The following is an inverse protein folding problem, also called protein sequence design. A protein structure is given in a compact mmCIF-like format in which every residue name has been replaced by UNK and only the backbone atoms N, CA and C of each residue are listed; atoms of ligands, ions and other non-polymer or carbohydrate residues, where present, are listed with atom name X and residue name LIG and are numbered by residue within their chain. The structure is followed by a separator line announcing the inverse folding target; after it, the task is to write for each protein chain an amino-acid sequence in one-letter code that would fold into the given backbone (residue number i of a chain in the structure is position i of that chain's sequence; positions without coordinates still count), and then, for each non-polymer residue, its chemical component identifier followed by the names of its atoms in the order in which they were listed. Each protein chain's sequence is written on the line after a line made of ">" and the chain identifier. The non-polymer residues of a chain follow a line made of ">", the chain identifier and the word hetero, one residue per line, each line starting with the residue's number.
data_IF_204834549667
#
_entry.id   IF_204834549667
#
_cell.length_a   1.000
_cell.length_b   1.000
_cell.length_c   1.000
_cell.angle_alpha   90.00
_cell.angle_beta   90.00
_cell.angle_gamma   90.00
#
_symmetry.space_group_name_H-M   'P 1'
#
loop_
_entity.id
_entity.type
_entity.pdbx_description
1 polymer ?
#
# COMPACT_ATOMS: atom_id res chain seq x y z
N UNK A 1 -33.34 32.07 22.19
CA UNK A 1 -33.71 30.48 21.98
C UNK A 1 -34.25 30.06 20.73
N UNK A 2 -33.80 30.42 19.50
CA UNK A 2 -34.32 30.04 18.33
C UNK A 2 -33.57 28.39 17.58
N UNK A 3 -34.21 27.71 17.90
CA UNK A 3 -34.38 26.46 17.20
C UNK A 3 -33.94 26.63 15.67
N UNK A 4 -33.08 25.75 14.79
CA UNK A 4 -32.64 26.18 13.63
C UNK A 4 -32.98 24.29 13.23
N UNK A 5 -33.74 23.65 12.66
CA UNK A 5 -34.37 22.81 11.91
C UNK A 5 -33.51 22.63 10.45
N UNK A 6 -32.94 21.85 10.63
CA UNK A 6 -31.81 21.37 8.55
C UNK A 6 -33.07 20.38 8.84
N UNK A 7 -33.50 20.59 7.46
CA UNK A 7 -34.44 19.52 6.74
C UNK A 7 -33.09 18.71 5.79
N UNK A 8 -32.84 17.52 5.53
CA UNK A 8 -31.93 17.06 5.01
C UNK A 8 -33.54 16.82 3.84
N UNK A 9 -33.37 16.78 2.62
CA UNK A 9 -33.97 16.34 1.59
C UNK A 9 -33.25 15.65 1.01
N UNK A 10 -33.99 14.15 1.14
CA UNK A 10 -33.13 12.89 0.19
C UNK A 10 -33.52 13.52 -1.50
N UNK A 11 -33.13 13.56 -2.65
CA UNK A 11 -33.38 13.46 -3.91
C UNK A 11 -32.95 11.98 -4.40
N UNK A 12 -34.06 11.13 -4.72
CA UNK A 12 -33.90 9.99 -5.77
C UNK A 12 -33.20 10.41 -7.10
N UNK A 13 -31.82 9.36 -7.12
CA UNK A 13 -31.38 9.96 -8.63
C UNK A 13 -31.75 8.95 -9.52
N UNK A 14 -32.44 9.15 -10.50
CA UNK A 14 -33.32 8.60 -11.59
C UNK A 14 -32.22 7.87 -12.82
N UNK A 15 -31.81 6.64 -12.64
CA UNK A 15 -31.16 5.52 -13.55
C UNK A 15 -31.52 6.17 -14.99
N UNK A 16 -31.12 7.03 -15.87
CA UNK A 16 -31.27 7.04 -17.12
C UNK A 16 -30.55 5.95 -18.12
N UNK A 17 -31.22 4.83 -18.59
CA UNK A 17 -30.25 3.95 -19.61
C UNK A 17 -30.59 4.60 -21.20
N UNK A 18 -29.24 4.95 -21.52
CA UNK A 18 -29.08 5.06 -22.52
C UNK A 18 -28.51 4.07 -23.58
N UNK A 19 -29.24 3.43 -24.10
CA UNK A 19 -28.69 2.50 -25.11
C UNK A 19 -28.15 2.70 -26.66
N UNK A 20 -26.53 2.89 -26.29
CA UNK A 20 -25.99 3.16 -28.23
C UNK A 20 -25.78 2.08 -28.28
N UNK A 21 -26.02 1.87 -29.33
CA UNK A 21 -25.90 0.46 -30.48
C UNK A 21 -25.13 1.20 -31.30
N UNK A 22 -23.24 1.17 -31.47
CA UNK A 22 -22.65 1.42 -32.45
C UNK A 22 -21.86 0.03 -33.04
N UNK A 23 -22.21 -0.27 -34.18
CA UNK A 23 -22.34 -0.90 -34.90
C UNK A 23 -20.05 -0.94 -35.25
N UNK A 24 -20.00 -2.23 -35.04
CA UNK A 24 -18.53 -2.49 -35.31
C UNK A 24 -18.01 -3.04 -37.02
N UNK A 25 -17.07 -2.11 -37.34
CA UNK A 25 -16.67 -2.72 -39.02
C UNK A 25 -15.21 -3.27 -38.11
N UNK A 26 -15.14 -4.51 -39.00
CA UNK A 26 -13.79 -5.25 -38.64
C UNK A 26 -12.85 -5.24 -39.38
N UNK A 27 -11.44 -4.16 -39.34
CA UNK A 27 -10.62 -4.71 -40.09
C UNK A 27 -9.19 -4.21 -39.06
N UNK A 28 -8.42 -5.52 -39.16
CA UNK A 28 -6.85 -5.50 -39.21
C UNK A 28 -6.20 -6.12 -37.83
N UNK A 29 -5.14 -7.50 -38.48
CA UNK A 29 -4.52 -8.06 -37.85
C UNK A 29 -4.78 -7.94 -36.25
N UNK A 30 -4.67 -8.90 -35.75
CA UNK A 30 -4.30 -10.12 -34.76
C UNK A 30 -2.85 -10.56 -34.54
N UNK A 31 -2.12 -9.65 -33.92
CA UNK A 31 -0.89 -9.85 -33.50
C UNK A 31 -1.05 -10.67 -32.48
N UNK A 32 -0.77 -12.33 -32.03
CA UNK A 32 -1.30 -12.71 -31.04
C UNK A 32 -1.38 -12.71 -29.39
N UNK A 33 -1.49 -11.64 -29.12
CA UNK A 33 -1.78 -11.80 -27.61
C UNK A 33 -1.40 -12.70 -26.56
N UNK A 34 -0.75 -13.16 -26.28
CA UNK A 34 -0.23 -14.25 -25.46
C UNK A 34 -1.15 -14.58 -24.34
N UNK A 35 -2.66 -14.71 -23.68
CA UNK A 35 -3.31 -14.78 -22.95
C UNK A 35 -2.72 -14.95 -21.71
N UNK A 36 -2.69 -13.97 -20.62
CA UNK A 36 -2.10 -13.62 -19.45
C UNK A 36 -2.81 -15.03 -18.08
N UNK A 37 -3.52 -15.87 -18.60
CA UNK A 37 -4.24 -16.66 -17.57
C UNK A 37 -3.00 -17.58 -17.21
N UNK A 38 -2.11 -17.35 -17.00
CA UNK A 38 -1.01 -18.39 -16.08
C UNK A 38 0.04 -17.05 -15.10
N UNK A 39 -0.56 -16.23 -15.11
CA UNK A 39 -0.11 -15.14 -13.69
C UNK A 39 -0.47 -15.41 -12.52
N UNK A 40 -1.83 -15.81 -12.03
CA UNK A 40 -2.19 -15.35 -10.92
C UNK A 40 -2.43 -17.26 -9.95
N UNK A 41 -1.78 -17.33 -9.18
CA UNK A 41 -2.23 -18.78 -8.61
C UNK A 41 -2.90 -18.64 -6.98
N UNK A 42 -4.19 -19.12 -6.82
CA UNK A 42 -4.68 -18.84 -5.31
C UNK A 42 -4.14 -19.34 -4.87
N UNK A 43 -4.11 -18.93 -3.51
CA UNK A 43 -3.40 -19.71 -2.26
C UNK A 43 -4.18 -19.40 -1.23
N UNK A 44 -4.39 -20.87 -0.68
CA UNK A 44 -5.11 -20.79 0.88
C UNK A 44 -4.79 -19.91 1.74
N UNK A 45 -6.15 -19.38 2.15
CA UNK A 45 -5.84 -18.94 3.78
C UNK A 45 -5.58 -19.53 5.03
N UNK A 46 -5.58 -18.71 5.74
CA UNK A 46 -5.51 -19.48 7.17
C UNK A 46 -6.77 -19.72 7.42
N UNK A 47 -7.48 -21.57 7.59
CA UNK A 47 -8.62 -21.53 8.29
C UNK A 47 -9.10 -21.13 9.40
N UNK A 48 -10.21 -20.23 9.66
CA UNK A 48 -10.75 -19.13 10.92
C UNK A 48 -12.22 -19.81 10.95
N UNK A 49 -12.71 -20.22 11.98
CA UNK A 49 -14.18 -20.42 12.56
C UNK A 49 -15.30 -19.17 12.25
N UNK A 50 -14.55 -18.04 13.17
CA UNK A 50 -15.47 -16.81 13.51
C UNK A 50 -14.56 -15.92 12.75
N UNK A 51 -15.36 -14.43 12.18
CA UNK A 51 -14.50 -13.48 11.70
C UNK A 51 -13.94 -13.47 10.43
N UNK A 52 -12.87 -12.56 9.92
CA UNK A 52 -12.29 -12.35 8.75
C UNK A 52 -10.73 -12.96 8.67
N UNK A 53 -9.96 -12.67 7.61
CA UNK A 53 -8.88 -13.00 7.77
C UNK A 53 -8.10 -11.48 7.07
N UNK A 54 -8.00 -10.38 7.21
CA UNK A 54 -6.78 -9.67 6.65
C UNK A 54 -5.56 -9.84 6.55
N UNK A 55 -4.50 -9.75 5.62
CA UNK A 55 -3.45 -9.97 5.13
C UNK A 55 -2.79 -8.82 5.52
N UNK A 56 -1.56 -8.67 6.23
CA UNK A 56 -0.91 -7.43 6.40
C UNK A 56 0.38 -7.34 5.85
N UNK A 57 1.20 -8.85 5.90
CA UNK A 57 2.44 -8.52 4.44
C UNK A 57 2.75 -9.91 4.15
N UNK A 58 3.38 -9.98 2.94
CA UNK A 58 3.60 -11.57 2.18
C UNK A 58 5.16 -11.47 2.07
N UNK A 59 6.09 -12.60 2.55
CA UNK A 59 7.16 -12.98 2.16
C UNK A 59 7.42 -14.27 1.55
N UNK A 60 7.61 -14.66 0.70
CA UNK A 60 8.11 -16.01 0.22
C UNK A 60 6.59 -16.72 0.09
N UNK A 61 6.92 -17.07 0.65
CA UNK A 61 5.96 -18.63 0.99
C UNK A 61 4.55 -17.78 1.96
N UNK A 62 5.34 -17.12 3.14
CA UNK A 62 4.60 -16.56 4.71
C UNK A 62 3.73 -15.96 3.97
N UNK A 63 2.84 -15.11 5.03
CA UNK A 63 1.95 -13.96 5.08
C UNK A 63 2.21 -13.92 6.45
N UNK A 64 1.75 -12.57 6.62
CA UNK A 64 1.61 -12.33 8.29
C UNK A 64 0.08 -11.50 7.96
N UNK A 65 -0.70 -12.17 8.84
CA UNK A 65 -2.27 -12.12 8.97
C UNK A 65 -3.07 -12.05 10.52
N UNK A 66 -4.12 -11.13 10.20
CA UNK A 66 -5.08 -11.04 11.78
C UNK A 66 -6.20 -11.51 11.02
N UNK A 67 -6.94 -12.28 12.54
CA UNK A 67 -7.84 -12.60 12.23
C UNK A 67 -9.22 -11.65 13.05
N UNK A 68 -10.04 -10.29 12.54
CA UNK A 68 -10.74 -9.64 12.47
C UNK A 68 -12.16 -10.05 13.31
N UNK A 69 -12.83 -9.28 13.75
CA UNK A 69 -14.25 -9.60 14.27
C UNK A 69 -15.08 -8.40 14.37
N UNK A 70 -15.83 -8.21 13.65
CA UNK A 70 -16.85 -6.97 13.28
C UNK A 70 -17.58 -6.94 14.18
N UNK A 71 -17.47 -5.78 15.02
CA UNK A 71 -18.05 -5.13 16.23
C UNK A 71 -18.69 -4.31 15.82
N UNK A 72 -20.22 -4.03 16.33
CA UNK A 72 -20.68 -2.66 16.89
C UNK A 72 -20.71 -1.63 17.62
N UNK A 73 -20.63 -0.60 17.84
CA UNK A 73 -20.10 0.85 18.45
C UNK A 73 -21.61 0.18 20.09
N UNK A 74 -21.16 0.86 21.25
CA UNK A 74 -22.11 0.29 22.13
C UNK A 74 -23.75 1.32 22.02
N UNK A 75 -23.38 2.52 20.88
CA UNK A 75 -24.77 3.13 20.38
C UNK A 75 -25.51 2.51 18.78
N UNK A 76 -24.70 1.80 18.51
CA UNK A 76 -24.91 1.06 17.18
C UNK A 76 -24.71 1.79 16.31
N UNK A 77 -24.15 3.18 16.54
CA UNK A 77 -23.74 3.92 15.66
C UNK A 77 -22.60 3.98 14.29
N UNK A 78 -21.72 3.05 14.67
CA UNK A 78 -21.05 2.67 14.09
C UNK A 78 -19.96 1.31 13.88
N UNK A 79 -19.60 0.21 13.16
CA UNK A 79 -19.21 -0.55 12.94
C UNK A 79 -16.97 -0.11 13.08
N UNK A 80 -16.46 -1.29 14.16
CA UNK A 80 -15.26 -1.51 14.17
C UNK A 80 -14.84 -2.82 14.10
N UNK A 81 -13.99 -3.07 13.75
CA UNK A 81 -12.75 -4.40 13.42
C UNK A 81 -12.18 -4.20 15.10
N UNK A 82 -11.71 -5.31 15.35
CA UNK A 82 -11.13 -5.73 16.72
C UNK A 82 -10.17 -7.19 16.11
N UNK A 83 -9.03 -6.58 15.76
CA UNK A 83 -8.19 -7.87 16.47
C UNK A 83 -8.62 -8.70 17.37
N UNK A 84 -8.91 -10.36 16.76
CA UNK A 84 -8.97 -11.40 17.55
C UNK A 84 -7.48 -12.18 18.02
N UNK A 85 -6.87 -12.40 16.66
CA UNK A 85 -5.34 -13.52 16.43
C UNK A 85 -4.80 -12.89 15.26
N UNK A 86 -3.28 -13.05 15.39
CA UNK A 86 -2.43 -12.63 14.49
C UNK A 86 -1.71 -13.79 14.37
N UNK A 87 -1.32 -13.82 13.31
CA UNK A 87 -0.84 -15.19 12.63
C UNK A 87 0.80 -14.70 11.66
N UNK A 88 1.59 -16.06 11.59
CA UNK A 88 2.50 -15.86 10.56
C UNK A 88 2.16 -17.52 9.83
N UNK A 89 1.75 -17.67 8.55
CA UNK A 89 1.38 -18.94 7.98
C UNK A 89 2.20 -18.49 6.50
N UNK A 90 2.26 -20.22 6.30
CA UNK A 90 3.08 -20.69 5.17
C UNK A 90 2.33 -21.16 4.21
N UNK A 91 1.84 -20.33 3.44
CA UNK A 91 0.74 -20.99 2.37
C UNK A 91 1.15 -22.19 1.58
N UNK A 92 2.54 -22.45 1.26
CA UNK A 92 3.03 -23.63 0.95
C UNK A 92 2.60 -24.95 1.31
N UNK A 93 2.91 -24.67 2.68
CA UNK A 93 2.92 -25.72 3.36
C UNK A 93 1.30 -25.93 3.97
N UNK A 94 0.54 -24.50 3.87
CA UNK A 94 -1.10 -24.80 4.28
C UNK A 94 -0.65 -24.86 5.84
N UNK A 95 0.44 -24.28 6.82
CA UNK A 95 0.29 -24.35 8.15
C UNK A 95 0.95 -23.35 9.00
N UNK A 96 0.05 -22.91 10.11
CA UNK A 96 0.41 -21.34 11.12
C UNK A 96 1.65 -22.23 11.58
N UNK A 97 2.74 -20.97 11.45
CA UNK A 97 4.30 -21.15 11.64
C UNK A 97 4.11 -20.20 13.14
N UNK A 98 3.71 -19.46 13.24
CA UNK A 98 2.77 -18.81 14.80
C UNK A 98 1.56 -18.43 14.44
N UNK A 99 1.26 -18.18 15.95
CA UNK A 99 -0.22 -18.12 16.30
C UNK A 99 -0.27 -17.35 17.57
N UNK A 100 -0.66 -15.70 17.76
CA UNK A 100 -0.88 -15.48 18.94
C UNK A 100 -2.17 -14.59 19.23
N UNK A 101 -2.71 -14.92 20.34
CA UNK A 101 -4.05 -14.22 20.55
C UNK A 101 -3.40 -12.37 21.51
N UNK A 102 -3.93 -11.51 21.33
CA UNK A 102 -3.33 -9.91 21.87
C UNK A 102 -4.22 -10.04 23.08
N UNK A 103 -3.61 -9.74 24.19
CA UNK A 103 -3.81 -9.56 24.67
C UNK A 103 -4.31 -7.98 25.62
N UNK A 104 -3.59 -7.35 24.69
CA UNK A 104 -4.18 -5.59 24.30
C UNK A 104 -5.24 -5.48 23.25
N UNK A 105 -6.50 -5.53 23.45
CA UNK A 105 -7.29 -5.03 22.59
C UNK A 105 -6.70 -3.75 21.56
N UNK A 106 -7.21 -4.16 20.14
CA UNK A 106 -6.68 -2.53 19.87
C UNK A 106 -6.75 -3.07 18.25
N UNK A 107 -6.64 -2.29 17.29
CA UNK A 107 -7.08 -2.46 15.80
C UNK A 107 -5.36 -2.75 15.14
N UNK A 108 -5.03 -4.19 14.39
CA UNK A 108 -3.85 -4.47 14.21
C UNK A 108 -3.93 -4.01 12.45
N UNK A 109 -3.74 -2.68 11.80
CA UNK A 109 -3.66 -2.75 10.50
C UNK A 109 -2.58 -2.63 9.69
N UNK A 110 -1.46 -2.71 9.77
CA UNK A 110 -0.12 -2.83 9.28
C UNK A 110 0.53 -3.66 9.79
N UNK A 111 1.18 -4.64 9.05
CA UNK A 111 2.56 -5.61 9.51
C UNK A 111 3.62 -5.62 8.60
N UNK A 112 4.65 -5.84 9.07
CA UNK A 112 6.00 -6.09 8.24
C UNK A 112 6.55 -7.31 9.02
N UNK A 113 6.55 -8.47 7.61
CA UNK A 113 7.16 -9.77 8.31
C UNK A 113 8.75 -9.40 8.10
N UNK A 114 9.46 -9.81 9.48
CA UNK A 114 10.79 -10.00 9.60
C UNK A 114 11.61 -11.85 8.88
N UNK A 115 12.99 -11.98 9.35
CA UNK A 115 13.22 -12.90 8.87
C UNK A 115 13.11 -13.94 10.37
N UNK A 116 12.88 -15.33 9.84
CA UNK A 116 12.21 -16.56 11.08
C UNK A 116 10.53 -15.90 10.85
N UNK A 117 10.24 -16.79 11.89
CA UNK A 117 8.95 -16.59 12.57
C UNK A 117 8.61 -15.15 12.82
N UNK A 118 8.71 -14.02 12.94
CA UNK A 118 9.25 -12.38 13.45
C UNK A 118 8.16 -11.83 12.67
N UNK A 119 7.60 -10.64 13.36
CA UNK A 119 6.76 -9.65 12.87
C UNK A 119 7.14 -8.30 13.68
N UNK A 120 7.01 -7.43 12.88
CA UNK A 120 6.38 -5.80 13.45
C UNK A 120 5.14 -5.53 13.19
N UNK A 121 3.72 -5.38 13.88
CA UNK A 121 2.38 -4.82 13.90
C UNK A 121 2.28 -3.52 14.26
N UNK A 122 1.69 -2.59 13.54
CA UNK A 122 1.49 -1.64 13.90
C UNK A 122 -0.18 -1.33 14.23
N UNK A 123 -0.50 -1.14 15.39
CA UNK A 123 -1.76 -0.79 16.13
C UNK A 123 -2.37 0.62 16.79
N UNK A 124 -3.52 0.30 16.49
CA UNK A 124 -4.20 1.37 17.03
C UNK A 124 -4.65 0.55 18.38
N UNK A 125 -4.59 1.65 19.60
CA UNK A 125 -5.11 1.15 20.54
C UNK A 125 -6.21 1.24 21.14
N UNK A 126 -6.61 3.09 21.01
CA UNK A 126 -8.29 3.43 21.26
C UNK A 126 -8.67 3.28 19.66
N UNK A 127 -9.08 2.16 19.40
CA UNK A 127 -10.26 2.08 18.32
C UNK A 127 -11.72 2.24 18.27
N UNK A 128 -11.95 2.78 19.54
CA UNK A 128 -13.54 2.78 20.00
C UNK A 128 -14.04 4.38 19.87
N UNK A 129 -13.07 4.81 19.31
CA UNK A 129 -13.71 6.76 19.55
C UNK A 129 -12.69 7.65 20.08
N UNK A 130 -11.66 7.40 21.03
CA UNK A 130 -11.00 8.75 21.78
C UNK A 130 -10.36 9.37 20.54
N UNK A 131 -10.56 10.77 20.69
CA UNK A 131 -9.24 11.34 19.52
C UNK A 131 -8.51 12.14 20.77
N UNK A 132 -7.21 11.93 20.82
CA UNK A 132 -6.69 11.70 19.63
C UNK A 132 -6.41 10.16 19.79
N UNK A 133 -6.44 9.30 18.74
CA UNK A 133 -5.95 8.14 18.66
C UNK A 133 -4.09 7.59 18.58
N UNK A 134 -4.62 6.56 20.08
CA UNK A 134 -2.81 6.23 20.36
C UNK A 134 -2.33 5.21 19.57
N UNK A 135 -1.27 4.97 19.24
CA UNK A 135 -0.61 4.05 18.25
C UNK A 135 0.51 3.38 19.08
N UNK A 136 0.61 2.28 18.47
CA UNK A 136 1.81 1.76 18.81
C UNK A 136 2.35 0.03 18.08
N UNK A 137 3.91 -0.07 17.80
CA UNK A 137 4.02 -1.19 17.47
C UNK A 137 4.37 -2.29 18.52
N UNK A 138 4.22 -3.90 18.12
CA UNK A 138 4.78 -4.42 18.55
C UNK A 138 5.29 -5.60 17.79
N UNK A 139 6.23 -5.76 18.55
CA UNK A 139 7.49 -6.66 18.07
C UNK A 139 6.61 -8.25 18.62
N UNK A 140 6.52 -9.14 17.36
CA UNK A 140 6.34 -10.56 17.66
C UNK A 140 7.14 -11.69 16.88
N UNK A 141 7.75 -12.60 17.77
CA UNK A 141 9.03 -13.01 17.41
C UNK A 141 8.70 -14.81 18.36
N UNK A 142 8.58 -15.88 17.92
CA UNK A 142 8.78 -16.79 19.20
C UNK A 142 8.15 -16.42 20.44
N UNK A 143 8.65 -16.76 21.48
CA UNK A 143 7.76 -16.40 22.78
C UNK A 143 7.82 -14.61 23.57
N UNK A 144 8.68 -13.98 22.33
CA UNK A 144 9.40 -12.50 23.04
C UNK A 144 8.25 -11.88 22.06
N UNK A 145 7.59 -10.78 23.03
CA UNK A 145 6.26 -9.61 22.52
C UNK A 145 7.09 -8.11 23.64
N UNK A 146 7.27 -7.57 22.45
CA UNK A 146 7.41 -6.29 22.99
C UNK A 146 6.63 -5.28 22.52
N UNK A 147 6.08 -4.44 23.18
CA UNK A 147 4.82 -3.22 22.94
C UNK A 147 5.83 -2.10 23.15
N UNK A 148 5.73 -1.06 22.02
CA UNK A 148 6.56 -0.13 21.86
C UNK A 148 4.74 1.26 21.83
N UNK A 149 4.78 2.43 22.45
CA UNK A 149 4.03 3.35 22.05
C UNK A 149 4.55 3.95 21.48
N UNK A 150 3.98 4.87 20.46
CA UNK A 150 4.50 5.47 19.62
C UNK A 150 3.85 7.12 19.55
N UNK A 151 4.30 8.17 19.60
CA UNK A 151 4.31 9.55 19.67
C UNK A 151 3.67 9.87 17.95
N UNK A 152 2.39 10.71 17.78
CA UNK A 152 1.71 10.95 16.52
C UNK A 152 1.42 9.44 15.73
N UNK A 153 0.71 10.03 14.77
CA UNK A 153 -0.18 8.47 14.10
C UNK A 153 0.03 8.18 12.75
N UNK A 154 0.89 6.58 12.98
CA UNK A 154 1.08 6.11 12.10
C UNK A 154 0.29 5.78 11.00
N UNK A 155 1.24 6.00 9.76
CA UNK A 155 1.00 5.97 8.66
C UNK A 155 1.18 4.67 7.59
N UNK A 156 2.55 4.37 7.69
CA UNK A 156 2.78 2.91 6.80
C UNK A 156 3.78 2.08 7.61
N UNK A 157 3.54 1.10 7.89
CA UNK A 157 4.88 0.33 8.25
C UNK A 157 5.15 -0.83 7.07
N UNK A 158 6.31 -1.03 6.70
CA UNK A 158 6.73 -1.60 5.78
C UNK A 158 8.75 -2.39 6.38
N UNK A 159 8.87 -3.89 5.87
CA UNK A 159 9.71 -4.50 6.36
C UNK A 159 11.01 -3.81 6.09
N UNK A 160 12.15 -2.85 6.41
CA UNK A 160 13.41 -2.82 5.93
C UNK A 160 14.27 -3.63 5.98
N UNK A 161 14.93 -4.40 6.91
CA UNK A 161 15.40 -5.54 6.96
C UNK A 161 14.89 -6.60 7.51
N UNK A 162 16.17 -7.72 7.64
CA UNK A 162 15.60 -9.24 8.64
C UNK A 162 15.21 -9.09 10.01
N UNK A 163 15.68 -7.69 9.76
CA UNK A 163 15.31 -8.02 11.52
C UNK A 163 14.09 -6.35 12.09
N UNK A 164 13.98 -5.32 11.11
CA UNK A 164 13.41 -4.13 11.15
C UNK A 164 12.60 -3.79 10.46
N UNK A 165 12.15 -3.14 10.73
CA UNK A 165 10.53 -2.42 9.89
C UNK A 165 10.98 -1.14 10.27
N UNK A 166 10.49 0.04 8.91
CA UNK A 166 10.46 1.19 8.92
C UNK A 166 8.90 1.11 9.16
N UNK A 167 8.48 2.43 9.76
CA UNK A 167 7.38 3.17 9.99
C UNK A 167 7.05 4.66 10.16
N UNK A 168 6.51 5.26 8.75
CA UNK A 168 6.02 6.29 8.33
C UNK A 168 5.20 7.06 9.89
N UNK A 169 4.90 8.15 10.52
CA UNK A 169 4.18 8.83 11.54
C UNK A 169 3.96 10.16 10.91
N UNK A 170 3.05 10.42 11.59
CA UNK A 170 3.01 12.35 11.45
C UNK A 170 2.58 13.17 13.07
N UNK A 171 3.31 13.91 13.46
CA UNK A 171 2.88 14.55 14.77
C UNK A 171 1.61 15.27 15.02
N UNK A 172 1.24 15.67 15.59
CA UNK A 172 -0.23 16.61 15.81
C UNK A 172 0.67 18.06 15.12
N UNK A 173 1.32 18.48 15.54
CA UNK A 173 2.12 19.53 14.84
C UNK A 173 2.07 19.50 13.07
N UNK A 174 2.33 18.75 12.36
CA UNK A 174 2.10 18.16 11.04
C UNK A 174 3.35 17.46 11.06
N UNK A 175 4.81 17.58 11.65
CA UNK A 175 5.89 17.24 11.45
C UNK A 175 5.56 15.79 10.52
N UNK A 176 6.53 15.39 10.04
CA UNK A 176 6.66 13.73 9.16
C UNK A 176 8.13 13.36 9.65
N UNK A 177 7.57 11.99 10.35
CA UNK A 177 8.74 11.27 10.75
C UNK A 177 8.66 9.69 10.23
N UNK A 178 10.20 8.90 10.42
CA UNK A 178 10.23 7.26 10.22
C UNK A 178 11.17 6.82 11.13
N UNK A 179 10.12 6.23 12.28
CA UNK A 179 10.74 5.14 12.87
C UNK A 179 11.53 3.88 12.54
N UNK A 180 12.76 3.73 12.90
CA UNK A 180 13.18 2.43 12.61
C UNK A 180 12.74 1.42 13.95
N UNK A 181 11.86 0.01 13.70
CA UNK A 181 11.33 -0.70 14.91
C UNK A 181 12.35 -1.95 14.39
N UNK A 182 12.52 -2.45 15.56
CA UNK A 182 13.44 -3.79 15.75
C UNK A 182 12.77 -4.47 17.30
N UNK A 183 13.45 -5.96 17.66
CA UNK A 183 12.76 -6.30 18.93
C UNK A 183 13.22 -5.25 20.01
N UNK A 184 14.06 -4.56 20.05
CA UNK A 184 14.55 -4.27 21.15
C UNK A 184 14.22 -2.52 21.13
N UNK A 185 13.20 -2.44 20.18
CA UNK A 185 12.36 -1.09 20.82
C UNK A 185 12.22 -0.19 19.43
N UNK A 186 12.17 0.82 19.38
CA UNK A 186 12.40 2.12 18.44
C UNK A 186 13.23 2.99 18.75
N UNK A 187 13.37 3.32 17.07
CA UNK A 187 14.74 4.41 17.21
C UNK A 187 14.12 5.56 16.57
N UNK A 188 14.30 7.05 16.37
CA UNK A 188 14.24 7.44 15.27
C UNK A 188 15.35 7.36 13.70
N UNK A 189 14.49 7.38 12.47
CA UNK A 189 15.22 6.94 11.26
C UNK A 189 14.97 8.49 10.75
N UNK A 190 14.46 9.49 10.59
CA UNK A 190 13.84 10.65 10.52
C UNK A 190 13.25 11.60 10.85
N UNK A 191 13.27 12.62 11.20
CA UNK A 191 12.41 13.37 11.64
C UNK A 191 12.26 15.10 10.38
N UNK A 192 11.38 15.18 9.89
CA UNK A 192 11.34 16.12 8.72
C UNK A 192 10.06 17.01 9.48
N UNK A 193 10.72 18.50 10.14
CA UNK A 193 9.48 19.30 10.95
C UNK A 193 9.28 20.28 9.63
N UNK A 194 7.91 19.82 9.92
CA UNK A 194 7.00 21.22 8.84
C UNK A 194 7.10 22.84 9.94
N UNK A 195 7.65 23.30 8.67
CA UNK A 195 7.52 24.56 8.17
C UNK A 195 6.67 25.63 7.67
N UNK A 196 6.97 26.86 7.51
CA UNK A 196 5.96 27.55 6.74
C UNK A 196 5.94 26.87 5.03
N UNK A 197 7.51 26.30 4.66
CA UNK A 197 7.85 25.92 3.70
C UNK A 197 7.87 24.94 3.01
N UNK A 198 7.71 24.24 3.75
CA UNK A 198 8.07 22.84 4.39
C UNK A 198 6.84 21.87 4.30
N UNK A 199 6.00 21.34 3.92
CA UNK A 199 5.18 20.18 4.13
C UNK A 199 5.39 18.74 3.51
N UNK A 200 5.15 17.67 5.10
CA UNK A 200 5.18 16.54 4.53
C UNK A 200 3.94 15.95 3.58
N UNK A 201 4.68 15.36 2.57
CA UNK A 201 3.55 14.90 1.62
C UNK A 201 3.08 13.47 2.04
N UNK A 202 1.79 13.67 3.12
CA UNK A 202 1.34 12.48 3.85
C UNK A 202 1.61 10.85 3.24
N UNK A 203 1.95 10.34 4.00
CA UNK A 203 2.21 8.89 4.76
C UNK A 203 2.78 8.36 3.52
N UNK A 204 3.37 8.49 2.56
CA UNK A 204 3.73 7.16 1.45
C UNK A 204 5.56 7.13 1.96
N UNK A 205 5.50 5.99 1.95
CA UNK A 205 7.30 5.34 2.28
C UNK A 205 7.16 4.38 1.27
N UNK A 206 8.42 3.79 0.55
CA UNK A 206 8.94 2.79 0.21
C UNK A 206 9.94 2.63 0.95
N UNK A 207 10.30 1.23 0.79
CA UNK A 207 11.70 0.69 1.50
C UNK A 207 11.89 -0.46 0.35
N UNK A 208 13.17 -0.42 0.02
CA UNK A 208 13.99 -1.71 -0.99
C UNK A 208 15.38 -1.47 0.06
N UNK A 209 15.72 -3.04 0.26
CA UNK A 209 16.65 -3.13 0.84
C UNK A 209 17.05 -2.51 2.50
N UNK A 210 18.48 -1.82 1.72
CA UNK A 210 18.69 -1.12 3.21
C UNK A 210 18.58 0.76 2.44
N UNK A 211 17.63 1.08 2.12
CA UNK A 211 17.31 2.46 1.56
C UNK A 211 15.48 2.60 1.44
N UNK A 212 14.98 3.68 1.92
CA UNK A 212 13.94 4.48 1.89
C UNK A 212 13.97 5.44 1.20
N UNK A 213 12.63 5.79 0.62
CA UNK A 213 12.21 6.92 -0.05
C UNK A 213 10.92 7.64 0.71
N UNK A 214 10.79 8.77 1.10
CA UNK A 214 9.95 9.80 1.71
C UNK A 214 9.48 10.94 0.26
N UNK A 215 8.71 11.32 0.40
CA UNK A 215 8.27 12.57 -0.38
C UNK A 215 7.88 14.00 0.92
N UNK A 216 8.19 14.91 -0.23
CA UNK A 216 7.59 16.26 0.95
C UNK A 216 7.56 17.69 -0.28
N UNK A 217 6.35 18.64 0.49
CA UNK A 217 6.57 19.51 -0.47
C UNK A 217 7.21 21.04 0.25
N UNK A 218 8.05 21.85 -0.84
CA UNK A 218 8.97 22.94 -0.36
C UNK A 218 8.41 23.67 -1.32
N UNK A 219 7.63 25.36 -1.01
CA UNK A 219 7.45 26.49 -1.60
C UNK A 219 6.36 25.55 -2.66
N UNK A 220 5.57 24.69 -2.38
CA UNK A 220 4.82 23.95 -3.58
C UNK A 220 5.10 23.18 -4.44
N UNK A 221 6.52 22.83 -4.38
CA UNK A 221 7.40 21.88 -5.44
C UNK A 221 7.34 20.60 -4.68
N UNK A 222 7.35 19.58 -4.72
CA UNK A 222 7.53 18.41 -4.63
C UNK A 222 8.54 17.86 -4.93
N UNK A 223 9.18 16.95 -4.07
CA UNK A 223 10.39 16.50 -3.93
C UNK A 223 10.28 15.33 -3.20
N UNK A 224 11.13 14.40 -4.01
CA UNK A 224 11.19 12.98 -3.93
C UNK A 224 12.60 12.82 -2.86
N UNK A 225 12.59 12.21 -1.75
CA UNK A 225 14.05 11.93 -1.16
C UNK A 225 14.07 10.73 -0.90
N UNK A 226 15.46 10.23 -1.82
CA UNK A 226 15.42 9.11 -1.00
C UNK A 226 16.80 8.48 -0.21
N UNK A 227 16.87 7.72 1.31
CA UNK A 227 17.83 8.04 2.03
C UNK A 227 18.93 6.27 1.93
N UNK A 228 19.74 6.42 2.12
CA UNK A 228 20.43 5.03 2.18
C UNK A 228 21.25 5.06 3.38
N UNK A 229 21.10 3.31 3.92
CA UNK A 229 22.21 3.45 5.07
C UNK A 229 22.93 4.17 5.58
N UNK A 230 23.54 4.74 5.23
CA UNK A 230 24.65 5.21 5.05
C UNK A 230 24.62 6.68 6.01
N UNK A 231 23.08 7.09 5.42
CA UNK A 231 22.28 8.23 5.59
C UNK A 231 22.72 9.52 4.50
N UNK A 232 23.37 8.99 3.38
CA UNK A 232 23.77 9.63 2.12
C UNK A 232 21.63 9.82 1.52
N UNK A 233 22.02 11.16 0.75
CA UNK A 233 20.09 11.27 0.15
C UNK A 233 20.36 11.68 -0.95
N UNK A 234 19.66 11.38 -1.90
CA UNK A 234 18.98 11.74 -3.17
C UNK A 234 17.93 11.89 -3.39
N UNK A 235 17.84 13.18 -4.00
CA UNK A 235 16.67 14.05 -3.99
C UNK A 235 16.24 14.56 -5.47
N UNK A 236 15.04 13.82 -5.96
CA UNK A 236 14.47 14.34 -7.02
C UNK A 236 12.99 15.61 -6.66
N UNK A 237 13.40 16.87 -7.45
CA UNK A 237 12.58 17.64 -7.28
C UNK A 237 11.25 17.01 -8.99
N UNK A 238 9.99 16.81 -8.43
CA UNK A 238 8.80 17.21 -9.73
C UNK A 238 8.74 18.65 -10.08
N UNK A 239 8.16 19.00 -11.33
CA UNK A 239 8.31 19.88 -11.89
C UNK A 239 7.26 20.98 -10.92
N UNK A 240 7.27 22.06 -11.16
CA UNK A 240 6.33 22.48 -10.90
C UNK A 240 5.01 22.45 -10.91
N UNK A 241 4.41 22.57 -10.11
CA UNK A 241 2.68 22.21 -10.04
C UNK A 241 2.38 20.87 -10.41
N UNK A 242 3.22 19.95 -9.65
CA UNK A 242 3.26 18.50 -10.15
C UNK A 242 2.24 18.21 -8.51
N UNK A 243 1.19 16.97 -8.68
CA UNK A 243 0.90 16.53 -7.83
C UNK A 243 1.45 15.15 -7.97
N UNK A 244 2.24 14.70 -6.64
CA UNK A 244 2.04 13.64 -6.47
C UNK A 244 1.18 12.37 -6.22
N UNK A 245 0.98 11.15 -6.99
CA UNK A 245 0.09 10.42 -6.84
C UNK A 245 0.49 8.87 -6.10
N UNK A 246 1.50 8.46 -6.37
CA UNK A 246 2.09 7.55 -6.11
C UNK A 246 3.81 7.55 -5.94
N UNK A 247 4.54 6.09 -5.72
CA UNK A 247 5.69 6.49 -5.77
C UNK A 247 6.16 4.92 -5.20
N UNK A 248 7.22 4.17 -5.43
CA UNK A 248 7.94 2.94 -5.37
C UNK A 248 9.59 2.76 -5.29
N UNK A 249 10.31 2.54 -4.54
CA UNK A 249 11.33 2.22 -4.79
C UNK A 249 11.99 0.60 -5.13
N UNK A 250 12.51 0.60 -6.10
CA UNK A 250 12.70 -0.91 -6.64
C UNK A 250 14.10 -0.91 -5.91
N UNK A 251 14.48 -2.58 -5.74
CA UNK A 251 16.13 -3.22 -5.31
C UNK A 251 17.24 -2.67 -6.08
N UNK A 252 16.77 -3.23 -7.36
CA UNK A 252 18.43 -3.12 -7.73
C UNK A 252 18.44 -2.00 -9.45
N UNK A 253 17.00 -1.65 -9.39
CA UNK A 253 16.41 -0.44 -10.35
C UNK A 253 16.03 0.98 -9.72
N UNK A 254 15.35 1.49 -10.79
CA UNK A 254 14.94 3.14 -10.23
C UNK A 254 14.04 3.02 -9.16
N UNK A 255 13.88 4.67 -8.59
CA UNK A 255 12.81 5.12 -8.00
C UNK A 255 11.48 5.48 -9.62
N UNK A 256 10.53 5.13 -8.87
CA UNK A 256 9.44 4.43 -9.72
C UNK A 256 8.18 5.78 -8.98
N UNK A 257 7.80 6.64 -10.14
CA UNK A 257 6.79 7.77 -9.11
C UNK A 257 5.63 7.98 -10.60
N UNK A 258 4.46 8.10 -10.25
CA UNK A 258 3.25 8.57 -10.72
C UNK A 258 3.17 10.11 -10.52
N UNK A 259 2.78 10.97 -11.12
CA UNK A 259 2.48 12.55 -10.82
C UNK A 259 1.59 13.10 -11.93
N UNK A 260 0.71 13.96 -11.53
CA UNK A 260 0.09 15.59 -12.58
C UNK A 260 0.22 16.30 -12.89
N UNK A 261 0.93 16.83 -13.87
CA UNK A 261 0.87 18.42 -14.25
C UNK A 261 -0.04 19.10 -13.88
N UNK A 262 -0.42 20.35 -12.83
CA UNK A 262 -1.53 20.67 -12.81
C UNK A 262 -2.20 21.47 -13.81
N UNK A 263 -1.69 21.83 -14.88
CA UNK A 263 -2.01 22.56 -15.55
C UNK A 263 -2.52 21.94 -17.14
N UNK A 264 -1.58 20.86 -17.66
CA UNK A 264 -1.90 19.71 -18.40
C UNK A 264 -2.91 18.77 -18.14
N UNK A 265 -3.16 18.76 -17.15
CA UNK A 265 -3.81 17.81 -16.46
C UNK A 265 -3.21 16.21 -17.16
N UNK A 266 -2.01 16.44 -17.72
CA UNK A 266 -1.16 15.11 -18.32
C UNK A 266 -0.68 14.64 -17.07
N UNK A 267 -1.13 12.81 -17.05
CA UNK A 267 -0.27 11.85 -16.04
C UNK A 267 1.19 11.36 -16.63
N UNK A 268 1.84 11.51 -15.60
CA UNK A 268 3.27 11.06 -15.98
C UNK A 268 3.88 9.97 -15.22
N UNK A 269 3.98 8.98 -15.83
CA UNK A 269 5.03 8.10 -14.81
C UNK A 269 6.58 7.91 -15.43
N UNK A 270 7.14 8.48 -14.00
CA UNK A 270 8.66 8.57 -14.44
C UNK A 270 9.68 7.66 -13.11
N UNK A 271 10.72 7.48 -14.33
CA UNK A 271 11.20 6.52 -13.73
C UNK A 271 12.71 6.85 -13.67
N UNK A 272 13.57 7.05 -12.10
CA UNK A 272 14.73 7.45 -11.85
C UNK A 272 16.27 6.78 -11.20
N UNK A 273 16.83 6.54 -11.88
CA UNK A 273 18.18 5.51 -11.45
C UNK A 273 18.69 6.20 -10.86
N UNK A 274 19.84 5.80 -10.05
CA UNK A 274 20.48 6.05 -9.00
C UNK A 274 21.80 6.76 -9.87
N UNK A 275 22.31 6.57 -10.87
CA UNK A 275 22.96 7.13 -11.96
C UNK A 275 22.50 8.45 -12.23
N UNK A 276 21.40 9.07 -11.94
CA UNK A 276 21.20 10.19 -12.46
C UNK A 276 19.85 10.32 -13.58
N UNK A 277 20.18 9.37 -14.33
CA UNK A 277 19.31 8.84 -15.68
C UNK A 277 17.71 9.25 -15.08
N UNK A 278 16.70 9.70 -16.25
CA UNK A 278 15.47 9.45 -16.07
C UNK A 278 14.69 9.64 -17.15
N UNK A 279 13.86 8.51 -17.31
CA UNK A 279 12.96 8.49 -18.57
C UNK A 279 10.98 8.56 -17.61
N UNK A 280 10.92 9.46 -18.73
CA UNK A 280 9.17 9.75 -18.23
C UNK A 280 8.21 9.22 -19.72
N UNK A 281 6.91 8.95 -19.02
CA UNK A 281 6.06 8.44 -20.23
C UNK A 281 4.61 9.17 -19.82
N UNK A 282 4.45 9.63 -21.07
CA UNK A 282 2.41 10.07 -20.54
C UNK A 282 1.58 9.37 -20.81
N UNK A 283 1.00 9.03 -19.57
CA UNK A 283 -0.05 8.42 -19.21
C UNK A 283 -1.74 9.05 -19.46
N UNK A 284 -2.87 8.45 -20.68
CA UNK A 284 -3.64 9.16 -21.08
C UNK A 284 -4.54 9.77 -19.58
N UNK A 285 -5.35 10.45 -19.40
CA UNK A 285 -5.83 11.62 -18.00
C UNK A 285 -6.99 10.03 -18.33
N UNK A 286 -7.53 9.64 -18.84
CA UNK A 286 -8.28 9.08 -18.29
C UNK A 286 -8.21 7.62 -17.67
N UNK A 287 -7.02 7.25 -17.92
CA UNK A 287 -6.73 6.09 -16.70
C UNK A 287 -6.27 6.33 -15.50
N UNK A 288 -6.80 7.43 -14.75
CA UNK A 288 -6.74 8.06 -13.26
C UNK A 288 -5.37 7.63 -12.65
N UNK A 289 -5.44 8.53 -11.69
CA UNK A 289 -4.06 7.89 -10.92
C UNK A 289 -3.75 6.71 -10.26
N UNK A 290 -2.35 6.21 -10.24
CA UNK A 290 -2.00 4.88 -9.61
C UNK A 290 -2.08 4.54 -8.32
N UNK A 291 -2.78 4.21 -7.47
CA UNK A 291 -2.58 3.69 -6.00
C UNK A 291 -1.75 2.37 -5.51
N UNK A 292 -1.29 1.65 -4.45
CA UNK A 292 -0.26 1.04 -4.09
C UNK A 292 0.35 0.61 -5.29
N UNK A 293 1.20 1.42 -5.88
CA UNK A 293 2.10 0.90 -6.84
C UNK A 293 3.13 -0.10 -5.96
N UNK A 294 3.46 -1.20 -6.64
CA UNK A 294 4.58 -1.96 -6.41
C UNK A 294 5.37 -2.59 -7.36
N UNK A 295 6.25 -2.59 -7.30
CA UNK A 295 7.16 -3.00 -8.58
C UNK A 295 8.43 -3.79 -7.97
N UNK A 296 8.95 -4.73 -8.75
CA UNK A 296 10.33 -5.85 -8.57
C UNK A 296 10.75 -6.31 -9.90
N UNK A 297 11.81 -6.92 -9.54
CA UNK A 297 11.99 -7.27 -11.05
C UNK A 297 11.60 -7.01 -12.59
N UNK A 298 11.75 -5.66 -13.04
CA UNK A 298 11.24 -5.03 -13.92
C UNK A 298 9.92 -5.05 -14.31
N UNK A 299 9.05 -5.90 -13.47
CA UNK A 299 7.77 -5.94 -13.39
C UNK A 299 6.54 -5.05 -11.67
N UNK A 300 5.58 -5.03 -11.92
CA UNK A 300 4.77 -4.14 -10.88
C UNK A 300 3.72 -4.09 -11.46
N UNK A 301 2.64 -4.18 -9.80
CA UNK A 301 1.47 -3.71 -10.01
C UNK A 301 1.14 -2.27 -9.51
N UNK A 302 -0.01 -1.94 -9.74
CA UNK A 302 -0.94 -0.84 -9.28
C UNK A 302 -2.72 -0.78 -8.75
N UNK A 303 -2.94 0.11 -8.80
CA UNK A 303 -4.91 0.22 -8.83
C UNK A 303 -4.97 1.36 -9.28
N UNK A 304 -5.61 1.64 -10.26
CA UNK A 304 -5.75 2.61 -11.71
C UNK A 304 -7.26 3.47 -10.74
N UNK A 305 -7.21 4.61 -10.62
CA UNK A 305 -8.68 5.60 -10.25
C UNK A 305 -9.81 5.32 -10.45
N UNK A 306 -9.88 4.48 -11.30
CA UNK A 306 -11.15 3.25 -11.40
C UNK A 306 -10.88 2.64 -10.73
N UNK A 307 -10.40 1.69 -10.23
CA UNK A 307 -10.26 0.43 -9.23
C UNK A 307 -9.64 -0.55 -10.34
N UNK A 308 -9.58 -0.28 -11.13
CA UNK A 308 -8.55 -1.45 -11.96
C UNK A 308 -7.25 -2.10 -11.31
N UNK A 309 -7.33 -3.15 -11.75
CA UNK A 309 -5.47 -3.81 -11.41
C UNK A 309 -5.29 -3.43 -13.29
N UNK A 310 -3.85 -2.97 -12.50
CA UNK A 310 -3.19 -2.31 -14.10
C UNK A 310 -1.58 -3.69 -13.89
N UNK A 311 -0.92 -3.93 -14.48
CA UNK A 311 0.00 -4.25 -14.60
C UNK A 311 1.10 -3.24 -15.22
N UNK A 312 2.37 -3.23 -14.79
CA UNK A 312 3.14 -2.08 -15.26
C UNK A 312 4.55 -2.82 -16.10
N UNK A 313 5.41 -2.64 -16.84
CA UNK A 313 6.51 -3.47 -17.15
C UNK A 313 7.61 -2.52 -17.53
N UNK A 314 8.84 -1.97 -16.60
CA UNK A 314 9.54 -1.83 -17.31
C UNK A 314 10.62 -2.04 -18.46
N UNK A 315 10.76 -1.74 -19.92
CA UNK A 315 11.60 -1.56 -20.90
C UNK A 315 12.86 -1.85 -20.68
N UNK A 316 13.60 -2.29 -21.75
CA UNK A 316 14.69 -1.56 -21.74
C UNK A 316 15.85 -0.26 -21.75
N UNK A 317 14.61 0.37 -22.18
CA UNK A 317 15.30 1.48 -22.59
C UNK A 317 14.85 2.63 -21.33
N UNK A 318 14.23 2.13 -20.68
CA UNK A 318 13.87 2.20 -18.96
C UNK A 318 12.90 3.17 -18.71
N UNK A 319 11.92 2.95 -19.76
CA UNK A 319 10.66 3.34 -19.51
C UNK A 319 9.83 2.57 -19.53
N UNK A 320 8.83 2.90 -18.35
CA UNK A 320 7.85 2.42 -17.88
C UNK A 320 6.29 1.86 -18.21
N UNK A 321 5.45 0.75 -19.21
CA UNK A 321 4.45 0.74 -19.74
C UNK A 321 3.96 0.51 -18.79
N UNK A 322 2.17 0.80 -18.63
CA UNK A 322 0.96 0.58 -17.89
C UNK A 322 -0.11 -0.43 -18.76
N UNK A 323 -0.52 -1.42 -18.39
CA UNK A 323 -1.78 -1.93 -19.13
C UNK A 323 -3.06 -2.18 -17.91
N UNK A 324 -3.89 -2.59 -18.21
CA UNK A 324 -4.85 -2.79 -17.28
C UNK A 324 -5.02 -4.44 -17.36
N UNK A 325 -5.21 -4.78 -16.08
CA UNK A 325 -5.76 -6.66 -16.00
C UNK A 325 -6.88 -6.99 -16.66
N UNK A 326 -7.47 -7.57 -17.75
CA UNK A 326 -8.58 -7.45 -17.72
C UNK A 326 -9.48 -8.95 -17.45
N UNK A 327 -8.19 -9.80 -17.63
CA UNK A 327 -8.77 -11.23 -16.97
C UNK A 327 -8.37 -11.52 -15.23
N UNK A 328 -9.34 -11.25 -14.44
CA UNK A 328 -8.57 -11.33 -12.95
C UNK A 328 -9.16 -13.04 -12.38
N UNK A 329 -9.29 -13.34 -11.20
CA UNK A 329 -9.43 -15.09 -11.19
C UNK A 329 -10.74 -14.85 -10.76
N UNK A 330 -11.53 -15.40 -11.55
CA UNK A 330 -13.08 -15.46 -11.06
C UNK A 330 -13.79 -14.42 -11.26
N UNK A 331 -15.14 -14.35 -10.39
CA UNK A 331 -15.75 -13.24 -10.37
C UNK A 331 -15.04 -11.37 -10.06
N UNK A 332 -14.16 -11.69 -9.43
CA UNK A 332 -13.13 -10.34 -8.70
C UNK A 332 -13.51 -9.60 -9.29
N UNK A 333 -14.18 -8.47 -8.93
CA UNK A 333 -14.22 -7.14 -9.61
C UNK A 333 -12.68 -6.07 -8.29
N UNK A 334 -12.33 -5.60 -9.56
CA UNK A 334 -11.28 -4.63 -9.10
C UNK A 334 -11.47 -4.11 -7.59
N UNK A 335 -12.19 -3.67 -7.15
CA UNK A 335 -12.59 -3.04 -5.79
C UNK A 335 -12.17 -3.72 -4.58
N UNK A 336 -11.11 -2.75 -3.97
CA UNK A 336 -10.66 -3.15 -2.66
C UNK A 336 -8.95 -4.62 -2.90
N UNK A 337 -8.63 -5.22 -3.75
CA UNK A 337 -7.51 -5.41 -3.95
C UNK A 337 -6.40 -4.63 -2.69
N UNK A 338 -5.71 -5.50 -2.21
CA UNK A 338 -4.14 -5.18 -1.61
C UNK A 338 -3.02 -5.89 -2.31
N UNK A 339 -2.27 -5.39 -2.61
CA UNK A 339 -1.14 -5.23 -3.52
C UNK A 339 0.38 -5.46 -2.31
N UNK A 340 0.93 -6.56 -2.22
CA UNK A 340 1.97 -7.08 -1.37
C UNK A 340 3.07 -7.38 -2.13
N UNK A 341 4.25 -7.07 -1.68
CA UNK A 341 5.36 -7.73 -2.79
C UNK A 341 6.30 -8.52 -1.27
N UNK A 342 6.17 -10.01 -2.47
CA UNK A 342 6.73 -11.21 -1.56
C UNK A 342 8.22 -11.45 -1.87
N UNK A 343 9.23 -9.85 -2.01
CA UNK A 343 10.53 -9.69 -1.65
C UNK A 343 11.11 -10.88 -2.69
N UNK A 344 10.58 -11.73 -3.41
CA UNK A 344 11.05 -12.50 -4.32
C UNK A 344 10.90 -12.45 -6.05
N UNK A 345 10.15 -11.32 -6.12
CA UNK A 345 9.78 -10.51 -7.58
C UNK A 345 8.11 -10.76 -7.78
N UNK A 346 8.02 -11.85 -6.71
CA UNK A 346 6.29 -12.21 -7.00
C UNK A 346 5.72 -10.98 -6.45
N UNK A 347 3.73 -11.43 -6.23
CA UNK A 347 3.23 -10.06 -5.59
C UNK A 347 1.72 -11.14 -5.39
N UNK A 348 1.77 -10.76 -3.71
CA UNK A 348 0.50 -11.22 -3.30
C UNK A 348 -0.80 -9.95 -3.14
N UNK A 349 -1.75 -10.95 -3.88
CA UNK A 349 -3.03 -9.65 -4.01
C UNK A 349 -4.46 -10.14 -3.63
N UNK A 350 -4.82 -9.77 -2.38
CA UNK A 350 -5.36 -9.82 -1.00
C UNK A 350 -6.75 -9.54 -1.48
N UNK A 351 -7.63 -10.51 -2.05
CA UNK A 351 -9.28 -9.31 -1.60
C UNK A 351 -9.95 -9.56 -0.90
N UNK A 352 -10.05 -8.60 0.47
CA UNK A 352 -10.32 -8.79 1.25
C UNK A 352 -12.13 -9.06 1.54
N UNK A 353 -12.77 -8.58 0.63
CA UNK A 353 -13.99 -8.40 0.45
C UNK A 353 -14.61 -10.58 0.12
N UNK A 354 -13.89 -10.88 -0.77
CA UNK A 354 -13.93 -11.97 -1.29
C UNK A 354 -13.11 -13.32 -0.20
N UNK A 355 -12.43 -12.98 0.73
CA UNK A 355 -11.57 -13.62 1.47
C UNK A 355 -11.04 -14.34 0.70
N UNK A 356 -10.21 -13.92 -0.72
CA UNK A 356 -9.32 -14.95 -1.25
C UNK A 356 -7.60 -14.41 -1.27
N UNK A 357 -7.03 -14.86 -1.82
CA UNK A 357 -5.32 -14.74 -1.78
C UNK A 357 -4.72 -15.33 -2.94
N UNK A 358 -3.91 -14.35 -3.94
CA UNK A 358 -3.91 -14.72 -5.34
C UNK A 358 -1.81 -14.48 -5.31
N UNK A 359 -1.13 -15.28 -5.59
CA UNK A 359 0.40 -15.36 -6.09
C UNK A 359 0.52 -14.57 -7.35
N UNK A 360 0.48 -13.39 -7.81
CA UNK A 360 1.12 -12.97 -9.26
C UNK A 360 2.34 -13.28 -9.28
N UNK A 361 2.85 -13.52 -10.83
CA UNK A 361 4.14 -13.73 -10.86
C UNK A 361 4.01 -13.23 -12.83
N UNK A 362 4.14 -12.11 -12.40
CA UNK A 362 4.25 -11.08 -13.78
C UNK A 362 5.13 -11.90 -14.46
N UNK A 363 5.00 -12.63 -15.96
CA UNK A 363 5.91 -12.59 -16.80
C UNK A 363 6.91 -11.26 -17.39
N UNK A 364 7.94 -11.51 -17.43
CA UNK A 364 8.96 -10.29 -17.69
C UNK A 364 8.84 -10.90 -19.41
#
# INVERSE_FOLDING_TARGET
>A
MKRSTILCSLLPVLLVLSLCACSASPSGASDGAETPNNIFHELPLPAVTEGQVSVLDARGSRILYVREEKLLSKDGGYAYYETKQVGIYDVNAQKSLAVWEPETPGNYFGGALLDGDAAILALQLDYTNAYPAQFAAMYFGGSQRSLVELTGELQWLLPFSGKEALASYRTEEGAFGVYRLSADGCTDALLLQADANTEPMGGDLAVCGDRFCYAYAKNGQVTLCTVSADGTQDALALPESAKLDSFWLTADGPLICQYVEQDSKAQRLLTRYASGEAHEVTRPAADGALYQLRFANGCGFAVNGSWGLQLLQLSEDGTVSCRGVTELPGELTSVQVRILSSGDGSFCLFYPEAQRLFRAVPNS
#
